data_IF_653776891639
#
_entry.id   IF_653776891639
#
_cell.length_a   1.000
_cell.length_b   1.000
_cell.length_c   1.000
_cell.angle_alpha   90.00
_cell.angle_beta   90.00
_cell.angle_gamma   90.00
#
_symmetry.space_group_name_H-M   'P 1'
#
loop_
_entity.id
_entity.type
_entity.pdbx_description
1 polymer ?
#
# COMPACT_ATOMS: atom_id res chain seq x y z
N UNK A 1 23.05 -20.36 -10.71
CA UNK A 1 22.83 -19.84 -9.23
C UNK A 1 21.58 -19.79 -7.93
N UNK A 2 21.44 -20.74 -7.60
CA UNK A 2 20.16 -20.63 -6.49
C UNK A 2 20.48 -18.86 -5.70
N UNK A 3 19.65 -18.17 -5.87
CA UNK A 3 20.22 -16.94 -5.23
C UNK A 3 19.49 -17.16 -3.87
N UNK A 4 20.03 -17.66 -2.89
CA UNK A 4 19.60 -17.76 -1.36
C UNK A 4 19.04 -16.32 -0.88
N UNK A 5 17.34 -16.25 -1.21
CA UNK A 5 17.26 -15.17 -0.57
C UNK A 5 17.41 -14.68 0.73
N UNK A 6 17.77 -13.51 1.39
CA UNK A 6 17.91 -13.39 2.61
C UNK A 6 16.68 -13.79 3.46
N UNK A 7 17.08 -15.04 4.45
CA UNK A 7 16.42 -15.40 5.32
C UNK A 7 15.80 -13.83 6.07
N UNK A 8 14.86 -13.36 6.37
CA UNK A 8 14.15 -12.12 7.56
C UNK A 8 15.18 -10.61 7.02
N UNK A 9 14.12 -10.43 5.73
CA UNK A 9 14.45 -9.00 5.35
C UNK A 9 13.30 -7.97 5.77
N UNK A 10 12.62 -8.28 6.65
CA UNK A 10 11.35 -8.00 7.30
C UNK A 10 11.08 -7.48 6.62
N UNK A 11 10.69 -7.36 5.29
CA UNK A 11 9.64 -7.11 3.97
C UNK A 11 8.52 -7.89 4.07
N UNK A 12 7.23 -7.53 4.23
CA UNK A 12 5.76 -8.29 3.78
C UNK A 12 5.87 -9.29 2.48
N UNK A 13 5.86 -10.28 2.38
CA UNK A 13 5.61 -10.98 1.29
C UNK A 13 3.91 -11.10 1.58
N UNK A 14 3.50 -10.45 0.71
CA UNK A 14 1.94 -10.95 0.23
C UNK A 14 1.05 -9.28 0.16
N UNK A 15 -0.22 -9.68 0.12
CA UNK A 15 -1.25 -8.33 -0.02
C UNK A 15 -1.74 -7.90 1.51
N UNK A 16 -2.04 -6.63 1.58
CA UNK A 16 -2.40 -5.89 2.71
C UNK A 16 -3.73 -6.41 2.52
N UNK A 17 -4.59 -6.72 3.27
CA UNK A 17 -6.10 -7.34 2.97
C UNK A 17 -6.54 -6.32 4.09
N UNK A 18 -6.36 -5.70 4.97
CA UNK A 18 -7.45 -4.47 5.91
C UNK A 18 -7.22 -3.28 5.30
N UNK A 19 -6.45 -2.90 4.58
CA UNK A 19 -6.23 -1.47 3.67
C UNK A 19 -6.65 -1.43 2.43
N UNK A 20 -7.30 -0.65 2.04
CA UNK A 20 -7.19 0.07 0.62
C UNK A 20 -6.45 1.22 0.59
N UNK A 21 -6.40 2.10 -1.15
CA UNK A 21 -5.82 2.83 -1.29
C UNK A 21 -6.83 3.16 -2.49
N UNK A 22 -6.81 4.84 -2.11
CA UNK A 22 -7.94 5.99 -3.65
C UNK A 22 -7.12 6.58 -3.55
N UNK A 23 -7.36 7.06 -4.98
CA UNK A 23 -6.81 8.27 -5.73
C UNK A 23 -7.13 9.48 -5.41
N UNK A 24 -6.64 10.47 -5.08
CA UNK A 24 -7.10 11.70 -4.94
C UNK A 24 -6.61 12.90 -6.12
N UNK A 25 -7.41 13.46 -6.92
CA UNK A 25 -7.54 13.97 -7.78
C UNK A 25 -6.98 15.90 -7.84
N UNK A 26 -7.31 16.26 -6.52
CA UNK A 26 -6.94 17.82 -6.34
C UNK A 26 -5.13 17.60 -6.24
N UNK A 27 -4.53 16.38 -5.20
CA UNK A 27 -3.31 16.59 -4.84
C UNK A 27 -2.46 15.34 -5.70
N UNK A 28 -2.89 14.84 -7.06
CA UNK A 28 -2.89 14.04 -7.59
C UNK A 28 -1.82 12.77 -6.68
N UNK A 29 -2.26 12.32 -5.63
CA UNK A 29 -1.50 11.63 -4.32
C UNK A 29 -2.21 10.56 -4.21
N UNK A 30 -2.06 9.18 -3.75
CA UNK A 30 -2.50 7.73 -3.45
C UNK A 30 -2.44 8.25 -1.67
N UNK A 31 -3.83 7.71 -1.38
CA UNK A 31 -4.45 8.03 -0.02
C UNK A 31 -4.58 6.45 0.38
N UNK A 32 -4.14 5.92 1.57
CA UNK A 32 -4.54 5.00 2.01
C UNK A 32 -5.55 4.89 2.83
N UNK A 33 -6.59 3.89 3.05
CA UNK A 33 -7.75 3.86 3.91
C UNK A 33 -7.66 2.62 4.89
N UNK A 34 -8.25 2.65 5.89
CA UNK A 34 -8.08 1.66 6.44
C UNK A 34 -9.50 1.09 6.58
N UNK A 35 -9.89 0.18 6.37
CA UNK A 35 -10.79 -0.72 5.50
C UNK A 35 -11.82 -0.99 6.57
N UNK A 36 -11.69 -0.89 8.20
CA UNK A 36 -12.76 -1.26 9.24
C UNK A 36 -13.20 -0.18 9.45
N UNK A 37 -12.28 0.94 9.69
CA UNK A 37 -12.99 2.44 10.21
C UNK A 37 -13.25 3.20 9.16
N UNK A 38 -13.04 2.95 7.89
CA UNK A 38 -13.01 4.31 6.56
C UNK A 38 -12.02 4.98 6.90
N UNK A 39 -11.06 5.27 8.16
CA UNK A 39 -10.39 6.38 7.89
C UNK A 39 -9.14 6.77 6.73
N UNK A 40 -9.27 8.07 6.93
CA UNK A 40 -7.56 7.46 6.13
C UNK A 40 -6.37 8.01 7.11
N UNK A 41 -5.20 7.81 6.03
CA UNK A 41 -4.39 6.80 7.19
C UNK A 41 -3.01 7.87 6.94
N UNK A 42 -2.71 7.51 5.26
CA UNK A 42 -1.38 7.93 4.73
C UNK A 42 -1.30 8.18 3.49
N UNK A 43 -0.49 9.12 3.22
CA UNK A 43 -0.54 9.34 1.67
C UNK A 43 0.78 9.67 1.30
N UNK A 44 0.77 8.98 -0.03
CA UNK A 44 2.27 8.32 -1.11
C UNK A 44 2.53 9.63 -1.13
N UNK A 45 3.31 10.34 -1.00
CA UNK A 45 4.17 11.41 -2.14
C UNK A 45 4.90 11.35 -2.75
N UNK A 46 5.18 9.55 -3.07
CA UNK A 46 6.09 9.64 -4.71
C UNK A 46 4.86 9.36 -5.85
N UNK A 47 4.02 10.09 -5.65
CA UNK A 47 2.55 10.00 -6.68
C UNK A 47 2.00 8.61 -6.99
N UNK A 48 2.76 7.66 -6.82
CA UNK A 48 2.18 6.14 -6.93
C UNK A 48 1.49 5.11 -6.30
N UNK A 49 0.78 4.07 -6.61
CA UNK A 49 -0.02 3.01 -5.50
C UNK A 49 0.93 3.05 -4.92
N UNK A 50 0.40 2.68 -3.26
CA UNK A 50 1.51 2.08 -2.39
C UNK A 50 1.09 0.26 -2.65
N UNK A 51 2.71 -0.18 -2.30
CA UNK A 51 2.71 -1.99 -2.73
C UNK A 51 2.04 -2.43 -1.82
N UNK A 52 1.11 -3.66 -2.69
CA UNK A 52 0.67 -4.64 -1.87
C UNK A 52 -0.80 -3.88 -1.70
N UNK A 53 -1.58 -3.11 -1.56
CA UNK A 53 -2.99 -2.35 -1.25
C UNK A 53 -3.65 -2.36 -1.93
N UNK A 54 -4.78 -3.01 -2.41
CA UNK A 54 -5.69 -2.97 -3.51
C UNK A 54 -6.50 -1.29 -3.52
N UNK A 55 -6.60 -1.47 -5.04
CA UNK A 55 -7.41 0.03 -5.23
C UNK A 55 -8.74 0.15 -4.48
N UNK A 56 -9.44 0.78 -4.19
CA UNK A 56 -10.65 1.54 -4.45
C UNK A 56 -11.75 1.02 -5.73
N UNK A 57 -12.90 0.54 -5.82
CA UNK A 57 -13.46 1.00 -7.00
C UNK A 57 -14.00 2.27 -7.38
#
# INVERSE_FOLDING_TARGET
>A
MAKNAPYGDNRRVGMVKERSQTFNPQTEQWVKRDTTTGRFMDVKQDGSPFKGVRKEK
#
